data_IF_982673046893
#
_entry.id   IF_982673046893
#
_cell.length_a   1.000
_cell.length_b   1.000
_cell.length_c   1.000
_cell.angle_alpha   90.00
_cell.angle_beta   90.00
_cell.angle_gamma   90.00
#
_symmetry.space_group_name_H-M   'P 1'
#
loop_
_entity.id
_entity.type
_entity.pdbx_description
1 polymer ?
#
# COMPACT_ATOMS: atom_id res chain seq x y z
N UNK A 1 23.20 1.86 -5.56
CA UNK A 1 22.89 1.27 -6.63
C UNK A 1 21.82 1.94 -7.34
N UNK A 2 21.65 2.33 -8.47
CA UNK A 2 20.10 2.65 -9.39
C UNK A 2 19.60 1.83 -9.75
N UNK A 3 18.82 1.42 -9.22
CA UNK A 3 17.27 0.60 -9.75
C UNK A 3 16.61 1.19 -11.12
N UNK A 4 17.95 0.78 -11.99
CA UNK A 4 17.27 1.80 -13.58
C UNK A 4 16.19 0.64 -14.00
N UNK A 5 16.14 -0.53 -13.54
CA UNK A 5 15.43 -1.52 -14.40
C UNK A 5 14.30 -1.50 -13.68
N UNK A 6 14.51 -1.21 -12.68
CA UNK A 6 12.99 -1.32 -11.87
C UNK A 6 12.20 0.06 -11.77
N UNK A 7 12.97 1.15 -11.66
CA UNK A 7 12.30 2.47 -12.10
C UNK A 7 11.44 2.47 -13.22
N UNK A 8 12.25 2.13 -14.38
CA UNK A 8 11.56 1.82 -15.58
C UNK A 8 10.28 1.16 -16.06
N UNK A 9 10.33 -0.49 -15.07
CA UNK A 9 8.89 -1.58 -15.00
C UNK A 9 7.85 -1.04 -14.01
N UNK A 10 8.28 -0.32 -12.65
CA UNK A 10 7.37 -0.20 -11.71
C UNK A 10 6.88 1.27 -11.20
N UNK A 11 7.52 2.16 -12.03
CA UNK A 11 7.67 3.61 -11.68
C UNK A 11 8.62 4.03 -10.33
N UNK A 12 8.88 5.37 -10.40
CA UNK A 12 10.08 5.41 -9.51
C UNK A 12 9.17 5.92 -8.21
N UNK A 13 8.09 6.18 -7.92
CA UNK A 13 7.39 6.72 -7.35
C UNK A 13 6.26 6.00 -6.08
N UNK A 14 6.42 4.88 -6.72
CA UNK A 14 6.37 3.06 -5.64
C UNK A 14 6.98 3.25 -4.10
N UNK A 15 6.17 4.43 -3.27
CA UNK A 15 6.89 4.10 -2.19
C UNK A 15 5.74 4.14 -0.79
N UNK A 16 6.09 3.43 0.22
CA UNK A 16 5.07 3.34 1.15
C UNK A 16 5.42 4.89 1.74
N UNK A 17 4.24 5.73 2.14
CA UNK A 17 4.83 6.73 3.28
C UNK A 17 4.32 6.44 5.00
N UNK A 18 4.22 4.86 5.20
CA UNK A 18 4.31 4.83 6.44
C UNK A 18 5.71 3.72 6.87
N UNK A 19 6.36 3.48 5.86
CA UNK A 19 7.63 2.71 6.07
C UNK A 19 8.94 3.10 5.61
N UNK A 20 8.58 4.34 4.60
CA UNK A 20 10.00 4.61 3.24
C UNK A 20 10.10 3.65 2.90
N UNK A 21 9.37 2.71 2.44
CA UNK A 21 9.96 1.59 1.60
C UNK A 21 9.33 1.35 0.66
N UNK A 22 9.96 0.67 -0.59
CA UNK A 22 8.99 0.76 -2.05
C UNK A 22 8.58 -0.36 -1.94
N UNK A 23 7.35 -0.37 -2.61
CA UNK A 23 5.92 -0.55 -2.94
C UNK A 23 6.13 -1.73 -3.42
N UNK A 24 6.67 -3.17 -3.19
CA UNK A 24 6.67 -4.26 -4.08
C UNK A 24 5.33 -4.70 -4.57
N UNK A 25 5.13 -4.76 -6.03
CA UNK A 25 4.12 -5.53 -6.55
C UNK A 25 4.20 -7.22 -5.90
N UNK A 26 2.74 -7.76 -6.96
CA UNK A 26 2.84 -9.37 -6.22
C UNK A 26 1.95 -9.35 -5.02
N UNK A 27 1.91 -10.70 -4.12
CA UNK A 27 1.07 -11.41 -3.70
C UNK A 27 2.52 -12.09 -2.85
N UNK A 28 1.87 -12.47 -1.81
CA UNK A 28 2.87 -13.18 -0.36
C UNK A 28 2.38 -14.69 -0.87
N UNK A 29 2.98 -15.26 0.06
CA UNK A 29 2.91 -16.79 0.02
C UNK A 29 1.25 -17.30 0.05
N UNK A 30 0.67 -16.30 0.65
CA UNK A 30 -0.59 -16.85 0.91
C UNK A 30 -1.82 -16.24 0.12
N UNK A 31 -0.80 -15.63 -0.84
CA UNK A 31 -2.01 -15.22 -2.03
C UNK A 31 -2.62 -14.07 -2.02
N UNK A 32 -2.18 -13.23 -1.00
CA UNK A 32 -2.26 -11.85 -0.73
C UNK A 32 -1.91 -10.89 -1.11
N UNK A 33 -1.97 -9.60 -1.71
CA UNK A 33 -0.90 -8.06 -2.19
C UNK A 33 -0.75 -7.95 -1.35
N UNK A 34 1.11 -7.61 -1.90
CA UNK A 34 2.05 -6.91 -0.61
C UNK A 34 2.02 -5.40 -0.66
N UNK A 35 1.31 -5.33 -1.66
CA UNK A 35 1.29 -3.08 -1.70
C UNK A 35 -0.57 -3.04 -1.79
N UNK A 36 -1.33 -2.21 -1.33
CA UNK A 36 -2.82 -2.03 -1.02
C UNK A 36 -2.61 -0.23 -1.76
N UNK A 37 -3.49 -0.16 -2.65
CA UNK A 37 -3.59 1.08 -2.66
C UNK A 37 -4.65 1.38 -2.68
N UNK A 38 -5.50 2.58 -1.83
CA UNK A 38 -6.51 2.93 -1.49
C UNK A 38 -7.18 3.98 -2.87
N UNK A 39 -8.81 3.98 -2.43
CA UNK A 39 -8.99 4.76 -3.66
C UNK A 39 -8.95 6.09 -4.13
N UNK A 40 -7.58 6.82 -2.57
CA UNK A 40 -7.49 8.27 -2.46
C UNK A 40 -5.96 7.83 -4.18
N UNK A 41 -5.78 6.81 -4.34
CA UNK A 41 -4.77 6.25 -5.10
C UNK A 41 -3.16 6.60 -3.90
N UNK A 42 -3.12 6.33 -3.05
CA UNK A 42 -2.25 6.20 -2.43
C UNK A 42 -1.92 4.84 -1.97
N UNK A 43 -0.89 4.43 -2.13
CA UNK A 43 -0.28 3.03 -1.93
C UNK A 43 0.35 2.85 -0.67
N UNK A 44 0.34 2.08 0.13
CA UNK A 44 0.55 1.25 1.22
C UNK A 44 1.17 -0.31 1.23
N UNK A 45 1.86 -0.46 2.06
CA UNK A 45 2.55 -2.05 1.94
C UNK A 45 1.54 -2.24 2.86
N UNK A 46 0.85 -4.19 3.05
CA UNK A 46 -0.31 -4.31 3.84
C UNK A 46 -0.40 -4.18 4.68
N UNK A 47 0.71 -4.99 5.29
CA UNK A 47 1.33 -4.93 6.79
C UNK A 47 1.28 -3.39 7.82
N UNK A 48 1.77 -2.40 7.13
CA UNK A 48 2.39 -1.30 7.73
C UNK A 48 0.87 -0.59 8.11
N UNK A 49 -0.34 -0.79 6.53
CA UNK A 49 -1.59 0.03 6.39
C UNK A 49 -2.20 -1.14 7.56
N UNK A 50 -2.42 -1.84 7.78
CA UNK A 50 -3.15 -2.87 8.54
C UNK A 50 -2.68 -2.68 10.34
N UNK A 51 -1.39 -2.58 9.94
CA UNK A 51 -1.09 -2.11 11.72
C UNK A 51 -1.64 -0.33 11.93
N UNK A 52 -1.28 0.22 10.88
CA UNK A 52 -2.23 1.74 11.27
C UNK A 52 -3.69 1.62 11.43
N UNK A 53 -4.62 0.98 10.50
CA UNK A 53 -5.47 0.52 11.03
C UNK A 53 -6.28 0.19 12.19
N UNK A 54 -5.35 -0.85 13.16
CA UNK A 54 -5.49 -1.67 14.36
C UNK A 54 -5.13 -0.28 15.34
N UNK A 55 -4.03 0.11 15.40
CA UNK A 55 -4.03 1.74 15.91
C UNK A 55 -4.75 2.97 16.39
N UNK A 56 -5.53 2.73 14.96
CA UNK A 56 -6.33 4.23 14.75
C UNK A 56 -7.70 3.86 15.23
N UNK A 57 -8.47 4.48 15.72
CA UNK A 57 -10.20 4.52 15.82
C UNK A 57 -11.00 4.42 14.67
N UNK A 58 -10.47 5.18 13.53
CA UNK A 58 -10.66 4.99 12.01
C UNK A 58 -10.20 4.53 10.72
N UNK A 59 -10.72 3.84 10.07
CA UNK A 59 -9.66 3.83 9.02
C UNK A 59 -9.53 4.45 7.98
N UNK A 60 -8.93 5.05 8.13
CA UNK A 60 -8.28 7.25 7.70
C UNK A 60 -6.99 6.56 6.56
N UNK A 61 -6.80 7.09 5.47
CA UNK A 61 -5.78 7.52 4.73
C UNK A 61 -4.18 7.82 5.51
N UNK A 62 -3.41 7.56 5.69
CA UNK A 62 -2.56 8.09 6.29
C UNK A 62 -1.66 9.10 5.27
N UNK A 63 -2.19 9.43 4.64
CA UNK A 63 -1.64 10.60 3.99
C UNK A 63 -2.92 11.51 3.78
N UNK A 64 -3.95 11.81 3.56
CA UNK A 64 -4.48 12.75 2.71
C UNK A 64 -5.83 12.59 3.96
N UNK A 65 -5.83 11.43 5.30
CA UNK A 65 -7.25 11.39 6.30
C UNK A 65 -8.26 10.77 5.78
N UNK A 66 -8.62 10.45 4.00
CA UNK A 66 -9.62 10.34 3.30
C UNK A 66 -10.39 8.78 4.20
N UNK A 67 -11.62 8.51 4.23
CA UNK A 67 -11.94 7.55 4.86
C UNK A 67 -12.00 6.35 3.64
N UNK A 68 -11.81 5.10 4.15
CA UNK A 68 -12.32 4.00 3.37
C UNK A 68 -12.81 3.07 4.04
N UNK A 69 -12.83 1.97 3.20
CA UNK A 69 -13.79 0.60 3.76
C UNK A 69 -12.33 -0.38 3.40
N UNK A 70 -11.76 -0.92 4.77
CA UNK A 70 -11.03 -2.00 4.79
C UNK A 70 -10.93 -3.27 4.23
N UNK A 71 -11.85 -3.38 4.34
CA UNK A 71 -12.41 -4.77 3.63
C UNK A 71 -12.39 -4.83 2.29
N UNK A 72 -12.97 -3.46 1.47
CA UNK A 72 -12.76 -3.26 0.43
C UNK A 72 -11.46 -3.27 -0.24
N UNK A 73 -10.45 -2.47 0.42
CA UNK A 73 -8.90 -2.11 0.25
C UNK A 73 -8.50 -3.43 0.27
N UNK A 74 -8.23 -4.53 1.24
CA UNK A 74 -7.49 -5.72 1.04
C UNK A 74 -8.05 -6.90 0.16
N UNK A 75 -9.45 -6.62 -0.13
CA UNK A 75 -10.18 -7.97 -1.04
C UNK A 75 -10.16 -7.71 -2.28
N UNK A 76 -10.37 -6.05 -2.71
CA UNK A 76 -10.50 -5.85 -4.44
C UNK A 76 -9.13 -6.26 -5.15
N UNK A 77 -9.99 -6.97 -6.02
CA UNK A 77 -9.25 -7.42 -7.24
C UNK A 77 -8.76 -6.36 -8.30
N UNK A 78 -8.54 -5.15 -8.08
CA UNK A 78 -7.82 -4.36 -9.15
C UNK A 78 -6.56 -5.04 -10.00
#
# INVERSE_FOLDING_TARGET
MSNAWWNKKYGKDSICAITQTRLRPGRNKYGQKRSIFLGCHHGFNRVALQDWIVSSIEPTCPLCRKEFDPIIAFIAKR
#
